data_IF_256032043897
#
_entry.id   IF_256032043897
#
_cell.length_a   1.000
_cell.length_b   1.000
_cell.length_c   1.000
_cell.angle_alpha   90.00
_cell.angle_beta   90.00
_cell.angle_gamma   90.00
#
_symmetry.space_group_name_H-M   'P 1'
#
loop_
_entity.id
_entity.type
_entity.pdbx_description
1 polymer ?
#
# COMPACT_ATOMS: atom_id res chain seq x y z
N UNK A 1 -25.31 1.36 12.19
CA UNK A 1 -25.09 1.74 10.72
C UNK A 1 -23.85 1.60 10.43
N UNK A 2 -23.08 2.53 11.22
CA UNK A 2 -21.35 2.96 10.98
C UNK A 2 -20.64 1.51 11.75
N UNK A 3 -21.46 0.83 12.80
CA UNK A 3 -20.53 -0.70 13.32
C UNK A 3 -20.56 -1.46 12.34
N UNK A 4 -22.02 -1.69 11.58
CA UNK A 4 -22.20 -2.45 10.38
C UNK A 4 -21.56 -2.27 9.11
N UNK A 5 -21.28 -0.78 9.04
CA UNK A 5 -20.29 -0.71 7.87
C UNK A 5 -19.00 -0.75 7.93
N UNK A 6 -18.38 -0.61 9.18
CA UNK A 6 -16.99 -0.90 10.25
C UNK A 6 -16.60 -2.41 9.41
N UNK A 7 -17.80 -2.89 9.97
CA UNK A 7 -17.37 -4.26 10.91
C UNK A 7 -18.00 -5.74 10.03
N UNK A 8 -19.09 -5.12 9.36
CA UNK A 8 -20.08 -6.20 8.56
C UNK A 8 -20.78 -6.68 9.47
N UNK A 9 -21.92 -7.53 8.89
CA UNK A 9 -23.25 -7.53 9.14
C UNK A 9 -22.87 -8.58 10.69
N UNK A 10 -21.80 -9.66 10.51
CA UNK A 10 -21.35 -10.48 11.15
C UNK A 10 -21.07 -10.12 12.79
N UNK A 11 -20.51 -8.81 12.72
CA UNK A 11 -20.57 -8.02 14.00
C UNK A 11 -21.80 -8.29 15.22
N UNK A 12 -22.59 -8.26 14.26
CA UNK A 12 -24.33 -7.62 15.09
C UNK A 12 -24.62 -9.56 15.79
N UNK A 13 -24.20 -10.44 15.28
CA UNK A 13 -24.02 -12.24 16.31
C UNK A 13 -23.16 -12.20 16.58
N UNK A 14 -22.08 -11.56 16.89
CA UNK A 14 -20.83 -11.87 18.24
C UNK A 14 -21.52 -11.40 19.39
N UNK A 15 -21.51 -11.89 20.32
CA UNK A 15 -22.11 -12.33 21.55
C UNK A 15 -20.99 -11.72 22.23
N UNK A 16 -21.31 -10.72 23.61
CA UNK A 16 -19.85 -10.50 24.92
C UNK A 16 -20.13 -11.61 25.67
N UNK A 17 -19.19 -11.48 27.02
CA UNK A 17 -18.88 -12.41 27.33
C UNK A 17 -19.70 -12.98 28.33
N UNK A 18 -21.18 -12.07 28.36
CA UNK A 18 -22.31 -12.12 29.05
C UNK A 18 -23.43 -13.72 27.66
N UNK A 19 -22.75 -13.55 26.89
CA UNK A 19 -23.89 -13.84 25.99
C UNK A 19 -24.52 -12.94 25.21
N UNK A 20 -24.67 -11.43 25.77
CA UNK A 20 -25.26 -10.77 24.72
C UNK A 20 -24.73 -10.55 23.68
N UNK A 21 -25.77 -10.14 22.30
CA UNK A 21 -25.65 -9.50 21.10
C UNK A 21 -25.83 -8.27 20.91
N UNK A 22 -24.87 -7.31 20.58
CA UNK A 22 -24.81 -5.97 20.42
C UNK A 22 -26.48 -5.26 20.45
N UNK A 23 -27.26 -5.78 20.01
CA UNK A 23 -28.37 -5.62 19.45
C UNK A 23 -29.74 -5.63 20.79
N UNK A 24 -29.17 -6.60 21.68
CA UNK A 24 -29.29 -7.02 23.13
C UNK A 24 -29.01 -5.82 24.08
N UNK A 25 -27.53 -6.01 23.94
CA UNK A 25 -27.26 -5.02 24.80
C UNK A 25 -27.48 -3.18 24.73
N UNK A 26 -28.05 -2.53 23.55
CA UNK A 26 -28.63 -1.93 23.30
C UNK A 26 -30.23 -1.64 23.96
N UNK A 27 -30.96 -2.74 23.83
CA UNK A 27 -31.96 -2.77 24.04
C UNK A 27 -31.94 -2.91 25.51
N UNK A 28 -31.09 -3.42 26.37
CA UNK A 28 -30.64 -3.34 27.81
C UNK A 28 -30.42 -2.23 28.43
N UNK A 29 -29.57 -1.18 27.50
CA UNK A 29 -29.36 0.07 28.02
C UNK A 29 -30.48 1.28 27.48
N UNK A 30 -31.28 0.59 27.14
CA UNK A 30 -32.78 1.50 26.66
C UNK A 30 -32.48 2.00 25.18
N UNK A 31 -31.36 1.67 24.31
CA UNK A 31 -31.78 2.19 23.03
C UNK A 31 -31.96 1.44 21.89
N UNK A 32 -33.57 1.59 22.24
CA UNK A 32 -34.79 0.81 21.58
C UNK A 32 -34.40 1.19 20.19
N UNK A 33 -34.56 2.29 19.70
CA UNK A 33 -34.26 2.38 18.16
C UNK A 33 -32.78 2.27 17.59
N UNK A 34 -32.16 1.99 18.31
CA UNK A 34 -30.72 1.61 17.54
C UNK A 34 -31.21 -0.19 17.97
N UNK A 35 -31.07 -0.90 18.73
CA UNK A 35 -31.59 -2.13 18.97
C UNK A 35 -32.87 -2.23 17.73
N UNK A 36 -33.67 -1.97 17.52
CA UNK A 36 -34.47 -2.39 16.46
C UNK A 36 -33.74 -2.26 14.99
N UNK A 37 -33.00 -1.11 14.77
CA UNK A 37 -32.10 -0.64 13.45
C UNK A 37 -31.18 -1.99 13.18
N UNK A 38 -30.61 -2.55 14.62
CA UNK A 38 -29.51 -3.44 14.49
C UNK A 38 -30.27 -5.57 14.40
N UNK A 39 -31.50 -5.02 14.74
CA UNK A 39 -32.62 -6.59 14.20
C UNK A 39 -32.75 -6.40 13.15
N UNK A 40 -33.12 -5.14 12.19
CA UNK A 40 -33.52 -4.94 10.67
C UNK A 40 -32.43 -5.32 9.97
N UNK A 41 -31.20 -5.09 10.46
CA UNK A 41 -30.36 -5.06 9.60
C UNK A 41 -29.44 -6.42 9.35
N UNK A 42 -29.67 -7.23 11.04
CA UNK A 42 -29.52 -8.83 11.17
C UNK A 42 -30.44 -9.56 10.39
N UNK A 43 -31.76 -9.47 10.32
CA UNK A 43 -32.69 -9.99 9.45
C UNK A 43 -32.94 -9.74 7.93
N UNK A 44 -32.10 -8.83 7.74
CA UNK A 44 -31.40 -8.78 6.17
C UNK A 44 -30.58 -9.87 5.75
N UNK A 45 -29.74 -10.14 6.53
CA UNK A 45 -28.63 -10.90 6.21
C UNK A 45 -27.87 -10.03 5.67
N UNK A 46 -26.51 -10.87 5.60
CA UNK A 46 -25.80 -10.74 4.41
C UNK A 46 -25.80 -11.12 3.66
N UNK A 47 -26.01 -10.30 1.70
CA UNK A 47 -26.64 -10.60 1.40
C UNK A 47 -25.69 -11.75 0.65
N UNK A 48 -25.99 -13.19 0.11
CA UNK A 48 -25.03 -13.91 0.09
C UNK A 48 -24.17 -13.74 -1.06
N UNK A 49 -22.48 -13.60 -0.49
CA UNK A 49 -21.27 -12.87 -1.22
C UNK A 49 -21.45 -13.72 -2.79
N UNK A 50 -21.89 -12.77 -3.02
CA UNK A 50 -22.40 -13.04 -4.66
C UNK A 50 -21.33 -13.16 -5.46
N UNK A 51 -21.35 -14.10 -6.55
CA UNK A 51 -20.10 -14.63 -7.62
C UNK A 51 -19.31 -13.93 -7.92
N UNK A 52 -20.12 -12.08 -8.17
CA UNK A 52 -19.07 -11.19 -7.80
C UNK A 52 -18.23 -10.54 -6.50
N UNK A 53 -18.51 -10.60 -6.01
CA UNK A 53 -17.92 -9.95 -4.56
C UNK A 53 -16.68 -11.54 -4.19
N UNK A 54 -17.26 -12.82 -4.54
CA UNK A 54 -16.23 -13.67 -4.58
C UNK A 54 -15.15 -13.94 -5.18
N UNK A 55 -15.46 -13.59 -6.73
CA UNK A 55 -14.08 -13.06 -7.81
C UNK A 55 -13.57 -11.67 -7.26
N UNK A 56 -14.21 -10.75 -6.85
CA UNK A 56 -13.53 -9.33 -6.29
C UNK A 56 -12.51 -9.80 -5.44
N UNK A 57 -12.80 -10.74 -4.74
CA UNK A 57 -12.08 -11.21 -3.33
C UNK A 57 -10.92 -12.04 -3.74
N UNK A 58 -11.09 -12.74 -4.62
CA UNK A 58 -9.98 -13.26 -5.29
C UNK A 58 -8.93 -12.52 -6.30
N UNK A 59 -9.86 -11.70 -6.85
CA UNK A 59 -9.16 -10.46 -7.69
C UNK A 59 -8.21 -9.87 -6.78
N UNK A 60 -8.17 -9.67 -5.90
CA UNK A 60 -7.84 -8.59 -4.65
C UNK A 60 -6.74 -9.69 -3.89
N UNK A 61 -6.45 -10.75 -4.48
CA UNK A 61 -5.59 -11.54 -3.89
C UNK A 61 -4.41 -12.29 -4.90
N UNK A 62 -4.82 -11.98 -6.06
CA UNK A 62 -3.77 -11.85 -7.58
C UNK A 62 -2.56 -11.19 -6.98
N UNK A 63 -1.56 -11.94 -6.78
CA UNK A 63 -0.38 -11.53 -6.38
C UNK A 63 0.39 -11.21 -8.18
N UNK A 64 0.71 -10.01 -8.33
CA UNK A 64 1.24 -9.36 -9.44
C UNK A 64 2.76 -9.90 -9.46
N UNK A 65 3.36 -9.82 -8.42
CA UNK A 65 4.87 -10.00 -8.53
C UNK A 65 5.65 -10.92 -9.25
N UNK A 66 5.20 -11.99 -9.91
CA UNK A 66 5.86 -12.50 -11.19
C UNK A 66 5.91 -12.07 -12.05
N UNK A 67 4.68 -11.20 -12.17
CA UNK A 67 4.27 -10.60 -13.74
C UNK A 67 5.34 -9.60 -14.12
N UNK A 68 5.73 -8.63 -12.80
CA UNK A 68 6.46 -7.52 -12.28
C UNK A 68 7.88 -7.77 -12.77
N UNK A 69 8.00 -9.08 -11.78
CA UNK A 69 9.66 -9.43 -11.58
C UNK A 69 10.21 -9.44 -13.59
N UNK A 70 8.92 -10.90 -14.20
CA UNK A 70 8.77 -10.87 -15.78
C UNK A 70 9.50 -9.88 -16.97
N UNK A 71 8.35 -8.75 -16.46
CA UNK A 71 8.50 -7.28 -17.27
C UNK A 71 10.01 -6.98 -16.70
N UNK A 72 9.75 -6.61 -15.59
CA UNK A 72 11.94 -6.15 -15.73
C UNK A 72 12.81 -6.71 -16.33
N UNK A 73 12.83 -8.27 -16.16
CA UNK A 73 13.78 -9.45 -16.63
C UNK A 73 13.34 -9.34 -18.71
N UNK A 74 12.39 -8.98 -18.84
CA UNK A 74 12.06 -9.03 -20.29
C UNK A 74 12.59 -7.96 -20.90
N UNK A 75 12.34 -6.73 -20.72
CA UNK A 75 12.87 -5.17 -20.78
C UNK A 75 14.50 -5.82 -20.59
N UNK A 76 15.05 -5.97 -19.61
CA UNK A 76 16.20 -6.14 -19.26
C UNK A 76 17.13 -6.96 -20.48
N UNK A 77 16.27 -8.09 -21.06
CA UNK A 77 16.95 -9.06 -21.70
C UNK A 77 16.75 -8.39 -23.09
N UNK A 78 15.63 -7.22 -23.50
CA UNK A 78 15.42 -6.60 -24.77
C UNK A 78 16.66 -5.88 -25.38
N UNK A 79 16.85 -4.91 -23.66
CA UNK A 79 17.82 -4.01 -24.05
C UNK A 79 19.13 -4.49 -24.22
N UNK A 80 19.64 -5.24 -23.47
CA UNK A 80 20.88 -5.98 -23.94
C UNK A 80 21.36 -6.95 -25.47
N UNK A 81 19.81 -7.60 -25.53
CA UNK A 81 20.00 -8.52 -26.78
C UNK A 81 19.63 -8.16 -27.95
N UNK A 82 19.30 -6.57 -27.68
CA UNK A 82 18.82 -6.07 -29.38
C UNK A 82 19.50 -4.55 -29.31
N UNK A 83 19.55 -3.63 -27.96
CA UNK A 83 20.05 -2.62 -28.55
C UNK A 83 22.06 -2.79 -27.79
N UNK A 84 22.10 -3.37 -26.82
CA UNK A 84 23.45 -2.94 -26.69
C UNK A 84 24.51 -3.89 -27.51
N UNK A 85 24.13 -5.15 -27.84
CA UNK A 85 24.80 -5.91 -28.95
C UNK A 85 24.81 -5.55 -29.95
N UNK A 86 23.85 -4.63 -30.09
CA UNK A 86 23.96 -4.28 -32.00
C UNK A 86 24.71 -2.77 -31.74
N UNK A 87 24.68 -1.85 -30.84
CA UNK A 87 25.58 -0.82 -30.83
C UNK A 87 27.04 -0.83 -30.51
N UNK A 88 27.04 -2.27 -29.63
CA UNK A 88 28.93 -2.41 -29.16
C UNK A 88 29.00 -1.89 -27.82
N UNK A 89 27.93 -1.34 -27.14
CA UNK A 89 28.23 -0.40 -25.68
C UNK A 89 27.83 -1.25 -24.66
N UNK A 90 28.81 -2.39 -24.26
CA UNK A 90 28.53 -2.92 -22.78
C UNK A 90 28.29 -2.51 -21.63
N UNK A 91 28.68 -0.91 -21.47
CA UNK A 91 28.94 -0.30 -20.13
C UNK A 91 27.77 0.07 -19.56
N UNK A 92 27.26 0.40 -20.71
CA UNK A 92 25.47 0.94 -21.07
C UNK A 92 24.41 -0.14 -20.22
N UNK A 93 24.99 -1.29 -20.89
CA UNK A 93 24.35 -2.29 -20.23
C UNK A 93 24.49 -3.38 -19.02
N UNK A 94 25.76 -2.62 -18.64
CA UNK A 94 26.23 -3.57 -17.20
C UNK A 94 25.28 -1.80 -16.32
N UNK A 95 25.67 -0.74 -16.88
CA UNK A 95 24.75 -0.13 -15.98
C UNK A 95 23.46 -0.04 -15.59
N UNK A 96 22.65 -0.71 -16.47
CA UNK A 96 21.06 -0.80 -16.74
C UNK A 96 21.07 -1.82 -16.08
N UNK A 97 21.45 -2.79 -15.91
CA UNK A 97 21.78 -4.24 -15.41
C UNK A 97 21.62 -3.84 -14.09
N UNK A 98 23.22 -3.43 -13.32
CA UNK A 98 23.15 -3.35 -11.91
C UNK A 98 22.16 -2.45 -11.65
N UNK A 99 21.68 -1.15 -12.03
CA UNK A 99 20.55 -1.08 -11.51
C UNK A 99 18.87 -1.17 -11.74
N UNK A 100 18.82 -2.57 -12.75
CA UNK A 100 17.83 -3.28 -12.45
C UNK A 100 17.75 -4.19 -11.15
N UNK A 101 19.06 -4.79 -11.08
CA UNK A 101 18.95 -5.89 -9.81
C UNK A 101 19.36 -5.31 -8.47
N UNK A 102 19.64 -3.89 -8.31
CA UNK A 102 19.41 -3.38 -6.89
C UNK A 102 18.24 -2.88 -7.00
N UNK A 103 17.33 -2.70 -7.93
CA UNK A 103 15.87 -2.75 -7.49
C UNK A 103 15.34 -3.74 -7.30
N UNK A 104 15.42 -4.84 -7.84
CA UNK A 104 15.11 -6.09 -7.53
C UNK A 104 15.44 -6.69 -6.06
N UNK A 105 16.48 -6.44 -5.70
CA UNK A 105 17.29 -6.30 -4.20
C UNK A 105 15.86 -5.61 -2.95
N UNK A 106 15.74 -3.97 -3.66
CA UNK A 106 14.75 -3.46 -3.13
C UNK A 106 13.66 -4.00 -2.61
N UNK A 107 12.78 -4.32 -4.08
CA UNK A 107 11.62 -5.02 -4.45
C UNK A 107 11.30 -6.10 -3.39
N UNK A 108 12.15 -7.23 -3.24
CA UNK A 108 12.42 -8.27 -1.82
C UNK A 108 12.32 -7.79 -0.76
N UNK A 109 13.45 -6.58 -0.65
CA UNK A 109 12.93 -5.86 0.78
C UNK A 109 11.51 -5.86 0.80
N UNK A 110 11.18 -4.84 0.36
CA UNK A 110 9.55 -4.49 0.51
C UNK A 110 8.66 -5.44 0.89
N UNK A 111 8.81 -7.00 0.10
CA UNK A 111 7.89 -7.95 0.22
C UNK A 111 8.74 -8.75 1.63
N UNK A 112 9.87 -9.15 1.91
CA UNK A 112 10.05 -9.36 3.05
C UNK A 112 10.28 -8.72 4.54
N UNK A 113 10.45 -7.40 4.25
CA UNK A 113 10.12 -6.46 5.43
C UNK A 113 8.33 -6.55 5.86
N UNK A 114 8.33 -6.67 7.34
CA UNK A 114 6.90 -6.48 7.85
C UNK A 114 6.62 -4.94 7.46
N UNK A 115 5.34 -4.55 6.85
CA UNK A 115 4.88 -3.11 6.48
C UNK A 115 4.53 -2.60 8.27
N UNK A 116 4.80 -3.21 8.87
CA UNK A 116 4.17 -2.40 10.53
C UNK A 116 2.90 -2.54 10.73
N UNK A 117 3.02 -4.44 10.47
CA UNK A 117 1.94 -4.87 10.84
C UNK A 117 1.67 -4.88 12.70
N UNK A 118 0.12 -4.45 13.16
CA UNK A 118 -0.49 -4.41 14.58
C UNK A 118 -0.39 -5.52 14.63
N UNK A 119 0.24 -6.00 16.03
CA UNK A 119 -0.34 -7.40 16.14
C UNK A 119 -1.66 -7.47 16.43
N UNK A 120 -2.99 -8.62 16.73
CA UNK A 120 -4.24 -8.94 17.17
C UNK A 120 -3.51 -9.20 18.85
N UNK A 121 -4.19 -8.04 19.30
CA UNK A 121 -4.67 -8.51 20.56
C UNK A 121 -5.40 -9.70 20.81
N UNK A 122 -4.66 -10.76 21.15
CA UNK A 122 -5.56 -12.02 21.69
C UNK A 122 -6.18 -11.26 22.77
N UNK A 123 -7.53 -11.61 22.19
CA UNK A 123 -8.80 -11.33 23.51
C UNK A 123 -8.78 -9.38 23.69
N UNK A 124 -8.66 -8.31 23.22
CA UNK A 124 -8.44 -6.85 23.77
C UNK A 124 -8.66 -6.25 24.89
N UNK A 125 -7.98 -5.57 25.18
CA UNK A 125 -8.34 -4.55 26.58
C UNK A 125 -9.81 -4.39 26.18
N UNK A 126 -10.59 -5.17 26.53
CA UNK A 126 -12.39 -4.92 26.53
C UNK A 126 -12.35 -4.25 27.34
N UNK A 127 -11.45 -3.43 28.52
CA UNK A 127 -11.68 -2.49 29.43
C UNK A 127 -11.32 -1.24 28.87
N UNK A 128 -10.16 -1.44 27.65
CA UNK A 128 -9.72 0.04 27.25
C UNK A 128 -11.24 0.45 26.23
N UNK A 129 -11.30 -0.55 25.47
CA UNK A 129 -12.63 -0.73 24.95
C UNK A 129 -13.71 0.17 25.31
N UNK A 130 -14.07 -0.60 26.73
CA UNK A 130 -15.55 0.09 27.26
C UNK A 130 -14.94 1.48 27.63
N UNK A 131 -14.02 1.74 28.03
CA UNK A 131 -13.62 3.30 28.23
C UNK A 131 -13.92 3.85 26.90
N UNK A 132 -13.28 3.96 25.91
CA UNK A 132 -13.02 4.67 24.97
C UNK A 132 -14.47 5.00 24.42
N UNK A 133 -15.45 3.71 24.40
CA UNK A 133 -16.96 3.63 23.76
C UNK A 133 -17.66 4.67 24.90
N UNK A 134 -17.46 4.69 26.27
CA UNK A 134 -18.04 5.45 27.56
C UNK A 134 -17.71 6.60 27.22
N UNK A 135 -16.32 7.06 27.04
CA UNK A 135 -15.92 8.39 27.51
C UNK A 135 -15.93 9.48 26.05
N UNK A 136 -16.22 8.95 24.75
CA UNK A 136 -16.09 9.21 23.36
C UNK A 136 -17.64 9.39 22.85
N UNK A 137 -17.93 10.37 21.84
CA UNK A 137 -19.04 10.08 21.19
C UNK A 137 -19.36 8.84 20.72
N UNK A 138 -19.80 7.98 20.08
CA UNK A 138 -19.88 6.84 19.51
C UNK A 138 -19.43 7.23 17.70
N UNK A 139 -19.55 8.17 17.43
CA UNK A 139 -19.25 8.44 15.76
C UNK A 139 -17.33 8.29 15.88
N UNK A 140 -17.17 8.97 17.06
CA UNK A 140 -15.26 9.35 16.95
C UNK A 140 -14.73 8.27 18.18
N UNK A 141 -15.25 7.41 18.35
CA UNK A 141 -14.68 6.23 18.67
C UNK A 141 -15.00 4.98 18.01
N UNK A 142 -15.90 5.02 16.32
CA UNK A 142 -16.09 3.94 15.19
C UNK A 142 -14.90 4.20 14.72
N UNK A 143 -14.58 5.53 14.05
CA UNK A 143 -12.99 6.23 13.27
C UNK A 143 -11.50 4.92 13.90
N UNK A 144 -11.65 5.12 15.24
CA UNK A 144 -10.22 4.11 16.15
C UNK A 144 -10.31 3.31 16.51
N UNK A 145 -11.72 2.04 16.24
CA UNK A 145 -11.86 0.86 16.37
C UNK A 145 -11.55 0.35 14.98
N UNK A 146 -10.66 -1.13 14.93
CA UNK A 146 -10.48 -2.36 14.33
C UNK A 146 -10.96 -3.29 14.69
N UNK A 147 -12.60 -3.40 14.48
CA UNK A 147 -13.38 -4.87 14.93
C UNK A 147 -13.00 -6.40 14.20
N UNK A 148 -12.04 -6.46 13.51
CA UNK A 148 -11.21 -7.48 13.28
C UNK A 148 -10.53 -7.98 13.44
N UNK A 149 -9.52 -7.06 14.23
CA UNK A 149 -7.99 -7.34 14.85
C UNK A 149 -8.47 -6.54 16.11
N UNK A 150 -9.57 -6.68 16.85
CA UNK A 150 -9.86 -6.41 18.27
C UNK A 150 -8.76 -5.27 18.72
N UNK A 151 -8.56 -3.77 18.26
CA UNK A 151 -7.68 -3.27 18.54
C UNK A 151 -7.96 -1.55 18.59
N UNK A 152 -8.11 -1.09 19.36
CA UNK A 152 -7.52 0.12 19.03
C UNK A 152 -6.68 0.45 17.74
N UNK A 153 -6.90 1.24 16.94
CA UNK A 153 -6.28 2.03 15.87
C UNK A 153 -5.33 2.87 16.17
N UNK A 154 -4.01 2.57 16.60
CA UNK A 154 -2.73 3.98 16.19
C UNK A 154 -3.17 4.84 15.24
N UNK A 155 -2.78 6.50 15.05
CA UNK A 155 -2.78 7.41 14.40
C UNK A 155 -1.85 6.60 13.11
N UNK A 156 -2.99 7.21 11.96
CA UNK A 156 -2.16 7.03 10.68
C UNK A 156 -2.09 5.42 10.59
N UNK A 157 -3.14 4.64 11.25
CA UNK A 157 -3.29 3.58 10.78
C UNK A 157 -4.41 3.48 10.29
N UNK A 158 -4.36 2.04 9.23
CA UNK A 158 -5.53 1.20 8.48
C UNK A 158 -5.70 -0.20 8.85
N UNK A 159 -7.14 -0.58 8.66
CA UNK A 159 -7.17 -2.18 8.75
C UNK A 159 -7.20 -2.78 6.66
N UNK A 160 -6.28 -3.08 6.57
CA UNK A 160 -6.07 -3.91 4.87
C UNK A 160 -6.82 -4.94 4.78
N UNK A 161 -7.85 -5.03 4.14
CA UNK A 161 -8.78 -6.26 3.78
C UNK A 161 -8.43 -7.68 3.11
N UNK A 162 -7.17 -7.33 2.72
CA UNK A 162 -6.29 -8.30 1.47
C UNK A 162 -5.42 -8.83 2.68
N UNK A 163 -4.34 -7.88 3.51
CA UNK A 163 -3.44 -8.72 4.25
C UNK A 163 -4.51 -9.26 5.87
N UNK A 164 -5.54 -8.87 6.04
CA UNK A 164 -6.10 -9.26 7.11
C UNK A 164 -5.70 -8.83 8.50
N UNK A 165 -5.09 -7.59 8.42
CA UNK A 165 -4.43 -6.58 9.41
C UNK A 165 -4.19 -5.38 9.14
N UNK A 166 -4.05 -4.66 10.91
CA UNK A 166 -3.92 -3.18 10.85
C UNK A 166 -2.76 -2.94 10.15
N UNK A 167 -2.31 -1.88 9.75
CA UNK A 167 -0.69 -1.40 9.10
C UNK A 167 -0.74 0.05 10.06
N UNK A 168 0.34 0.42 10.53
CA UNK A 168 1.00 1.22 10.97
C UNK A 168 1.58 2.51 9.74
N UNK A 169 0.89 3.34 9.52
CA UNK A 169 1.31 4.71 8.76
C UNK A 169 0.93 4.05 7.13
N UNK A 170 -0.48 4.12 7.08
CA UNK A 170 -0.67 2.74 6.57
C UNK A 170 -0.77 3.81 5.06
N UNK A 171 0.07 3.15 3.83
CA UNK A 171 -0.07 3.84 2.41
C UNK A 171 -0.84 3.31 1.35
N UNK A 172 -0.83 2.35 1.21
CA UNK A 172 -1.51 1.11 0.20
C UNK A 172 -1.49 0.09 0.44
N UNK A 173 -2.34 -0.94 -0.07
CA UNK A 173 -1.87 -2.19 -0.42
C UNK A 173 -1.62 -2.53 -2.17
N UNK A 174 -0.44 -2.94 -2.42
CA UNK A 174 0.35 -2.88 -3.71
C UNK A 174 0.14 -4.67 -4.17
N UNK A 175 -0.94 -4.86 -5.13
CA UNK A 175 -0.72 -5.92 -5.64
C UNK A 175 0.41 -6.23 -6.33
N UNK A 176 1.31 -5.67 -7.07
CA UNK A 176 2.76 -6.00 -7.96
C UNK A 176 3.86 -5.98 -6.88
N UNK A 177 3.57 -6.03 -5.48
CA UNK A 177 4.87 -6.32 -4.59
C UNK A 177 3.86 -6.82 -3.83
N UNK A 178 2.97 -7.61 -4.09
CA UNK A 178 2.18 -8.87 -3.01
C UNK A 178 1.80 -7.99 -1.42
N UNK A 179 2.11 -6.80 -1.17
CA UNK A 179 1.98 -6.80 0.07
C UNK A 179 1.40 -5.32 0.42
N UNK A 180 1.30 -5.17 1.86
CA UNK A 180 0.74 -3.55 2.32
C UNK A 180 1.91 -2.65 2.10
N UNK A 181 2.08 -1.44 1.57
CA UNK A 181 2.95 -0.24 1.96
C UNK A 181 3.09 0.34 3.02
N UNK A 182 4.03 0.41 4.02
CA UNK A 182 3.19 1.29 5.50
C UNK A 182 4.72 1.78 6.14
N UNK A 183 4.63 2.14 7.29
CA UNK A 183 5.81 2.46 8.18
C UNK A 183 7.10 2.39 7.61
N UNK A 184 7.32 0.44 7.73
CA UNK A 184 8.72 0.44 7.44
C UNK A 184 9.28 -0.41 6.14
N UNK A 185 8.69 -0.28 4.99
CA UNK A 185 8.79 -0.40 4.10
C UNK A 185 8.42 0.24 3.01
N UNK A 186 8.25 1.50 3.33
CA UNK A 186 7.87 2.66 2.26
C UNK A 186 9.04 3.00 1.17
N UNK A 187 10.38 3.18 2.50
CA UNK A 187 11.48 4.09 1.96
C UNK A 187 11.72 2.83 1.20
N UNK A 188 11.93 1.47 0.85
CA UNK A 188 12.54 0.36 0.31
C UNK A 188 11.85 0.97 -0.87
N UNK A 189 10.35 0.89 -1.03
CA UNK A 189 9.42 1.39 -2.25
C UNK A 189 10.04 1.72 -2.70
N UNK A 190 10.21 3.12 -2.37
CA UNK A 190 10.63 4.26 -3.05
C UNK A 190 11.89 4.27 -4.04
N UNK A 191 12.76 3.13 -3.25
CA UNK A 191 13.78 3.12 -3.95
C UNK A 191 13.80 2.06 -4.95
N UNK A 192 13.24 1.24 -4.34
CA UNK A 192 13.01 0.59 -5.59
C UNK A 192 12.52 0.71 -6.93
N UNK A 193 11.17 2.14 -6.79
CA UNK A 193 10.99 2.79 -8.04
C UNK A 193 12.09 4.05 -8.49
N UNK A 194 12.80 4.74 -7.96
CA UNK A 194 13.75 4.99 -7.83
C UNK A 194 14.94 4.46 -9.01
N UNK A 195 15.64 3.58 -8.76
CA UNK A 195 16.38 2.67 -9.13
C UNK A 195 15.62 1.69 -10.84
N UNK A 196 14.57 1.53 -10.68
CA UNK A 196 13.60 1.09 -12.17
C UNK A 196 13.87 2.32 -12.97
N UNK A 197 13.28 3.45 -12.42
CA UNK A 197 13.08 4.86 -13.50
C UNK A 197 14.77 5.37 -13.43
N UNK A 198 15.33 5.16 -13.07
CA UNK A 198 17.20 5.27 -13.71
C UNK A 198 17.24 4.43 -14.64
N UNK A 199 16.84 2.65 -14.84
CA UNK A 199 17.50 1.75 -15.68
C UNK A 199 16.43 2.41 -16.80
N UNK A 200 15.35 2.25 -16.58
CA UNK A 200 14.49 2.78 -17.62
C UNK A 200 14.90 3.79 -18.60
N UNK A 201 15.09 5.00 -18.04
CA UNK A 201 15.53 5.96 -18.81
C UNK A 201 16.43 6.30 -19.42
N UNK A 202 17.75 5.64 -18.60
CA UNK A 202 18.86 5.11 -19.38
C UNK A 202 19.08 4.25 -20.67
N UNK A 203 17.58 2.95 -20.28
CA UNK A 203 17.87 2.42 -21.88
C UNK A 203 16.77 3.11 -22.43
N UNK A 204 16.11 4.10 -22.30
CA UNK A 204 15.08 4.37 -22.74
C UNK A 204 15.99 6.03 -24.23
N UNK A 205 17.05 6.54 -23.36
CA UNK A 205 17.57 7.66 -24.37
C UNK A 205 18.39 6.59 -24.86
N UNK A 206 19.34 5.79 -24.75
CA UNK A 206 20.48 5.20 -25.07
C UNK A 206 19.42 4.53 -26.70
N UNK A 207 18.57 3.99 -26.54
CA UNK A 207 17.80 3.29 -27.44
C UNK A 207 17.49 4.56 -28.69
N UNK A 208 16.88 5.40 -27.95
CA UNK A 208 16.50 6.56 -28.90
C UNK A 208 18.31 7.10 -30.10
N UNK A 209 19.15 7.59 -29.42
CA UNK A 209 20.47 7.64 -29.57
C UNK A 209 20.73 6.36 -30.78
N UNK A 210 20.43 5.01 -30.29
CA UNK A 210 21.10 4.09 -31.21
C UNK A 210 20.17 4.11 -32.63
N UNK A 211 18.88 4.49 -32.12
CA UNK A 211 17.72 4.44 -33.46
C UNK A 211 18.20 5.67 -34.58
N UNK A 212 18.69 6.85 -33.38
CA UNK A 212 19.05 7.76 -34.93
C UNK A 212 20.26 7.80 -35.25
N UNK A 213 21.45 7.02 -34.93
CA UNK A 213 22.65 6.86 -35.49
C UNK A 213 22.79 5.99 -36.64
N UNK A 214 22.57 4.28 -36.01
CA UNK A 214 22.64 2.86 -36.73
C UNK A 214 21.82 2.84 -37.53
N UNK A 215 20.42 3.43 -38.07
CA UNK A 215 19.52 2.73 -38.27
C UNK A 215 19.33 2.08 -39.78
N UNK A 216 20.85 2.65 -40.33
CA UNK A 216 20.77 2.60 -41.74
C UNK A 216 21.72 1.27 -42.02
N UNK A 217 22.26 0.90 -40.78
CA UNK A 217 23.36 0.23 -40.60
C UNK A 217 23.11 -1.17 -40.30
N UNK A 218 21.98 -1.19 -39.49
CA UNK A 218 21.45 -2.25 -38.87
C UNK A 218 20.10 -2.93 -39.56
N UNK A 219 20.19 -4.72 -38.84
CA UNK A 219 18.69 -5.13 -39.58
C UNK A 219 17.63 -4.67 -39.40
N UNK A 220 16.45 -5.05 -40.51
CA UNK A 220 15.51 -4.57 -39.93
C UNK A 220 14.68 -5.58 -38.59
N UNK A 221 15.21 -6.48 -38.35
CA UNK A 221 14.42 -6.95 -37.13
C UNK A 221 14.80 -6.55 -35.98
N UNK A 222 16.48 -5.92 -35.79
CA UNK A 222 16.76 -5.63 -34.70
C UNK A 222 16.62 -4.05 -34.57
N UNK A 223 15.99 -3.22 -35.60
CA UNK A 223 15.49 -1.86 -35.68
C UNK A 223 14.11 -2.06 -35.13
N UNK A 224 13.25 -3.25 -35.79
CA UNK A 224 11.64 -3.33 -35.60
C UNK A 224 11.91 -3.93 -33.88
N UNK A 225 12.57 -4.59 -33.63
CA UNK A 225 12.91 -5.17 -31.65
C UNK A 225 13.63 -3.72 -30.88
N UNK A 226 14.07 -2.92 -31.69
CA UNK A 226 14.92 -1.62 -30.46
C UNK A 226 13.05 -0.85 -30.66
N UNK A 227 12.61 -0.39 -31.25
CA UNK A 227 11.30 0.29 -31.61
C UNK A 227 10.15 -0.52 -30.61
N UNK A 228 9.77 -1.61 -30.60
CA UNK A 228 9.10 -2.94 -29.63
C UNK A 228 9.65 -2.01 -28.59
N UNK A 229 10.62 -2.56 -28.27
CA UNK A 229 11.23 -2.82 -26.82
C UNK A 229 10.90 -1.31 -26.22
N UNK A 230 11.37 0.16 -27.51
CA UNK A 230 11.39 1.84 -26.99
C UNK A 230 9.77 1.93 -26.30
N UNK A 231 8.57 1.28 -26.93
CA UNK A 231 7.38 1.74 -26.78
C UNK A 231 6.92 1.28 -25.81
N UNK A 232 7.55 -0.52 -25.12
CA UNK A 232 7.21 -0.74 -24.22
C UNK A 232 8.16 -0.06 -22.71
N UNK A 233 9.47 0.22 -22.78
CA UNK A 233 9.77 0.90 -22.11
C UNK A 233 9.18 2.15 -21.72
N UNK A 234 9.15 2.90 -22.46
CA UNK A 234 8.36 4.45 -22.54
C UNK A 234 7.48 4.51 -21.79
N UNK A 235 6.20 2.86 -22.22
CA UNK A 235 4.76 3.11 -20.91
C UNK A 235 5.40 3.10 -19.46
N UNK A 236 6.52 1.69 -19.53
CA UNK A 236 6.97 1.56 -18.06
C UNK A 236 7.26 2.68 -17.25
N UNK A 237 8.28 3.83 -17.96
CA UNK A 237 9.27 5.07 -17.76
C UNK A 237 7.99 5.58 -17.18
N UNK A 238 6.75 6.21 -18.15
CA UNK A 238 5.76 6.73 -17.66
C UNK A 238 5.02 6.46 -16.06
N UNK A 239 4.74 5.42 -16.26
CA UNK A 239 4.06 4.64 -15.11
C UNK A 239 4.64 4.63 -14.21
N UNK A 240 6.22 4.12 -13.73
CA UNK A 240 7.40 4.50 -12.66
C UNK A 240 7.41 5.76 -12.27
N UNK A 241 7.90 6.65 -13.38
CA UNK A 241 7.75 7.67 -13.05
C UNK A 241 6.52 8.69 -12.11
N UNK A 242 5.39 8.38 -12.57
CA UNK A 242 4.44 8.92 -11.85
C UNK A 242 4.17 8.48 -10.12
N UNK A 243 4.36 7.35 -10.05
CA UNK A 243 4.82 6.57 -9.13
C UNK A 243 5.74 7.16 -8.18
N UNK A 244 7.32 7.26 -8.67
CA UNK A 244 8.32 7.56 -8.07
C UNK A 244 8.03 9.24 -7.65
N UNK A 245 7.40 10.00 -8.41
CA UNK A 245 7.13 11.44 -7.89
C UNK A 245 5.81 11.63 -7.03
N UNK A 246 4.97 10.78 -7.39
CA UNK A 246 3.83 10.59 -6.15
C UNK A 246 4.34 10.01 -4.99
N UNK A 247 5.40 9.04 -4.69
CA UNK A 247 6.01 8.75 -3.22
C UNK A 247 6.90 9.97 -3.18
N UNK A 248 8.13 10.00 -3.43
CA UNK A 248 8.76 11.27 -3.01
C UNK A 248 8.01 12.61 -2.66
N UNK A 249 6.98 13.01 -3.05
CA UNK A 249 6.34 14.05 -2.73
C UNK A 249 5.53 13.79 -1.47
N UNK A 250 5.03 12.21 -1.11
CA UNK A 250 4.46 11.87 0.27
C UNK A 250 5.73 11.85 1.27
N UNK A 251 6.60 11.35 0.68
CA UNK A 251 7.74 11.69 1.45
C UNK A 251 8.19 12.66 2.00
N UNK A 252 8.53 13.88 1.42
CA UNK A 252 8.57 14.86 1.53
C UNK A 252 7.51 16.01 2.54
N UNK A 253 6.74 15.41 2.45
CA UNK A 253 5.77 16.08 2.89
C UNK A 253 5.35 15.52 4.21
N UNK A 254 5.44 14.32 4.54
CA UNK A 254 4.97 13.01 5.44
C UNK A 254 3.45 12.85 5.39
N UNK A 255 3.31 12.61 4.38
CA UNK A 255 1.84 11.81 3.95
C UNK A 255 1.80 10.35 3.29
N UNK A 256 0.71 10.28 3.09
CA UNK A 256 0.52 8.60 3.05
C UNK A 256 -0.41 8.99 1.34
N UNK A 257 -0.54 8.11 0.52
CA UNK A 257 -1.17 8.34 -0.17
C UNK A 257 -2.49 7.67 -0.07
N UNK A 258 -2.86 7.15 1.02
CA UNK A 258 -4.23 6.88 1.90
C UNK A 258 -4.85 8.27 2.01
N UNK A 259 -4.04 8.87 3.30
CA UNK A 259 -4.18 10.20 4.19
C UNK A 259 -4.83 11.54 2.33
N UNK A 260 -3.79 11.43 1.48
CA UNK A 260 -4.30 12.48 0.20
C UNK A 260 -5.24 11.68 -0.17
N UNK A 261 -5.42 10.80 -0.94
CA UNK A 261 -6.71 10.09 -1.24
C UNK A 261 -7.96 10.93 -0.41
N UNK A 262 -7.98 10.05 1.01
CA UNK A 262 -8.98 10.31 1.49
C UNK A 262 -8.92 11.26 2.88
N UNK A 263 -8.18 12.88 2.57
CA UNK A 263 -8.20 13.79 3.59
C UNK A 263 -9.28 14.35 4.52
N UNK A 264 -10.55 14.10 3.35
CA UNK A 264 -11.52 14.72 3.70
C UNK A 264 -12.36 13.51 5.02
N UNK A 265 -11.98 12.05 4.88
CA UNK A 265 -12.05 11.44 5.77
C UNK A 265 -11.36 11.35 6.81
N UNK A 266 -10.30 12.26 7.24
CA UNK A 266 -9.56 12.54 8.37
C UNK A 266 -9.10 13.20 8.89
N UNK A 267 -10.05 13.61 10.37
CA UNK A 267 -9.98 15.36 11.00
C UNK A 267 -8.84 15.81 11.27
N UNK A 268 -7.92 14.85 11.64
CA UNK A 268 -6.47 15.33 11.90
C UNK A 268 -5.66 16.02 11.20
N UNK A 269 -6.43 15.94 9.57
CA UNK A 269 -5.89 16.50 8.63
C UNK A 269 -6.90 17.99 7.86
N UNK A 270 -7.58 18.11 9.31
CA UNK A 270 -8.26 19.57 9.02
C UNK A 270 -8.09 20.29 10.02
N UNK A 271 -7.76 21.93 9.79
CA UNK A 271 -7.95 22.89 11.22
C UNK A 271 -9.76 22.78 11.33
N UNK A 272 -9.88 23.64 12.67
CA UNK A 272 -11.41 24.16 12.89
C UNK A 272 -12.25 24.37 12.17
N UNK A 273 -11.91 25.21 10.95
CA UNK A 273 -12.56 25.87 9.88
C UNK A 273 -12.46 24.42 8.66
N UNK A 274 -12.18 23.40 8.61
CA UNK A 274 -12.38 22.69 7.89
C UNK A 274 -11.28 22.75 6.40
N UNK A 275 -10.55 23.17 6.66
CA UNK A 275 -9.35 23.73 5.60
C UNK A 275 -8.28 22.35 6.00
N UNK A 276 -7.73 22.16 4.74
CA UNK A 276 -6.78 20.84 4.80
C UNK A 276 -5.07 21.26 5.72
N UNK A 277 -5.11 20.45 6.93
CA UNK A 277 -3.50 21.07 7.67
C UNK A 277 -3.41 19.64 7.32
N UNK A 278 -1.69 19.73 7.42
CA UNK A 278 -1.18 18.12 7.61
C UNK A 278 -0.12 18.56 8.99
N UNK A 279 -0.66 17.91 9.86
CA UNK A 279 0.22 18.02 11.27
C UNK A 279 1.49 17.31 11.28
N UNK A 280 1.69 16.65 10.54
CA UNK A 280 2.76 15.67 10.28
C UNK A 280 3.93 16.36 9.65
N UNK A 281 3.84 17.73 9.18
CA UNK A 281 4.76 18.06 8.15
C UNK A 281 5.65 19.02 9.02
N UNK A 282 7.09 18.39 9.29
CA UNK A 282 8.23 19.09 9.73
C UNK A 282 8.94 19.87 9.02
N UNK A 283 8.82 19.69 7.45
CA UNK A 283 9.03 20.10 6.40
C UNK A 283 10.13 19.22 5.88
N UNK A 284 10.62 19.30 4.43
CA UNK A 284 10.91 18.62 3.74
C UNK A 284 12.32 17.28 4.07
N UNK A 285 13.26 18.52 4.49
CA UNK A 285 14.30 18.01 5.29
C UNK A 285 14.13 16.80 6.58
N UNK A 286 13.38 17.22 7.90
CA UNK A 286 12.95 16.41 8.80
C UNK A 286 12.39 15.28 8.59
N UNK A 287 11.26 15.54 7.27
CA UNK A 287 10.08 14.17 6.72
C UNK A 287 11.17 13.52 6.41
N UNK A 288 12.45 13.55 5.40
CA UNK A 288 13.10 12.55 4.53
C UNK A 288 13.82 11.58 5.82
N UNK A 289 14.33 12.41 6.48
CA UNK A 289 14.84 11.92 7.98
C UNK A 289 14.51 11.02 8.51
N UNK A 290 12.86 11.14 9.27
CA UNK A 290 12.14 10.52 9.52
C UNK A 290 12.00 9.42 8.84
N UNK A 291 11.87 9.06 7.67
CA UNK A 291 11.57 8.08 6.98
C UNK A 291 12.67 7.61 7.03
N UNK A 292 13.73 7.36 6.67
CA UNK A 292 15.59 6.43 7.02
C UNK A 292 15.23 6.47 8.34
N UNK A 293 14.88 7.20 9.48
CA UNK A 293 14.70 6.23 10.70
C UNK A 293 13.84 4.96 10.78
N UNK A 294 12.50 5.62 10.13
CA UNK A 294 11.58 4.18 10.01
C UNK A 294 11.79 2.72 9.85
N UNK A 295 12.81 2.89 8.99
CA UNK A 295 13.52 1.70 8.34
C UNK A 295 14.46 1.22 9.26
N UNK A 296 15.49 2.28 9.92
CA UNK A 296 16.11 1.43 10.81
C UNK A 296 15.93 1.23 12.63
N UNK A 297 14.68 1.45 12.63
CA UNK A 297 14.16 1.03 14.00
C UNK A 297 13.64 -0.70 13.42
N UNK A 298 13.40 -1.10 12.47
CA UNK A 298 13.55 -2.35 12.32
C UNK A 298 14.45 -3.25 12.66
N UNK A 299 15.59 -3.19 12.71
CA UNK A 299 16.98 -4.03 12.81
C UNK A 299 17.33 -4.06 14.48
N UNK A 300 16.41 -3.46 15.29
CA UNK A 300 17.06 -3.61 16.36
C UNK A 300 15.57 -4.20 17.65
N UNK A 301 14.16 -4.25 17.07
CA UNK A 301 13.34 -5.00 17.47
C UNK A 301 13.36 -6.69 17.05
N UNK A 302 14.19 -6.98 15.90
CA UNK A 302 13.53 -8.42 15.38
C UNK A 302 14.68 -9.24 16.03
N UNK A 303 15.94 -8.79 17.06
CA UNK A 303 17.09 -9.32 17.68
C UNK A 303 15.99 -9.78 19.29
N UNK A 304 15.28 -9.87 19.08
CA UNK A 304 14.55 -9.91 20.66
C UNK A 304 13.54 -11.21 20.88
N UNK A 305 12.49 -12.25 19.85
CA UNK A 305 11.74 -13.12 19.40
C UNK A 305 12.17 -14.19 18.98
N UNK A 306 13.39 -14.95 19.05
CA UNK A 306 13.45 -16.56 19.00
C UNK A 306 13.16 -17.07 19.70
#
# INVERSE_FOLDING_TARGET
TVLVQACGVDALTQCDATGNTPGQLAAEKGHKALAKSMAMLRSKGTPPRTSLAKARQALKRYELLPVLVGIIASLLAGFIGVVVREAGAPAVGIFVAVSAVLGLVFLYRVRACDPGRIPEQAQGDVEGFKRLVEETSFSAAAGKLCCTCNIIKPARSKHCSVCNSCVEVFDHHCPWVATCIGRRNRLDFFLFLLLEMVALFTSAIYTVIFLANESDTVSPGSLTGAIIFLMFNAMMLISTTALGCTQAFNIAQNLTTNERSNAFRYHYLRNEVGQFVNPHDRGCWKNCVEALQDVNSVTLDDGHKA
#
